data_IF_748555027926
#
_entry.id   IF_748555027926
#
_cell.length_a   1.000
_cell.length_b   1.000
_cell.length_c   1.000
_cell.angle_alpha   90.00
_cell.angle_beta   90.00
_cell.angle_gamma   90.00
#
_symmetry.space_group_name_H-M   'P 1'
#
loop_
_entity.id
_entity.type
_entity.pdbx_description
1 polymer ?
#
# COMPACT_ATOMS: atom_id res chain seq x y z
N UNK A 1 14.05 -6.80 5.43
CA UNK A 1 14.54 -6.54 4.04
C UNK A 1 12.83 -7.00 3.53
N UNK A 2 11.68 -7.35 3.90
CA UNK A 2 10.83 -7.74 3.98
C UNK A 2 9.87 -6.40 3.06
N UNK A 3 9.63 -5.44 3.70
CA UNK A 3 8.88 -4.29 3.69
C UNK A 3 8.72 -3.72 2.31
N UNK A 4 10.12 -3.50 1.82
CA UNK A 4 10.88 -2.73 0.50
C UNK A 4 10.19 -3.62 -0.85
N UNK A 5 10.46 -4.99 -0.59
CA UNK A 5 9.85 -5.68 -1.42
C UNK A 5 8.23 -5.59 -1.76
N UNK A 6 7.46 -5.21 -0.78
CA UNK A 6 6.13 -4.95 -0.88
C UNK A 6 5.40 -3.60 -1.35
N UNK A 7 6.79 -3.06 -1.41
CA UNK A 7 6.89 -1.39 -1.78
C UNK A 7 7.45 -1.58 -3.23
N UNK A 8 7.64 -2.69 -3.79
CA UNK A 8 8.04 -2.47 -5.28
C UNK A 8 6.71 -3.13 -5.37
N UNK A 9 6.49 -4.52 -5.27
CA UNK A 9 4.95 -5.09 -5.84
C UNK A 9 4.06 -4.01 -6.03
N UNK A 10 3.52 -2.89 -5.06
CA UNK A 10 3.01 -1.70 -5.07
C UNK A 10 3.09 -1.33 -6.09
N UNK A 11 3.92 -1.00 -6.86
CA UNK A 11 4.29 0.50 -7.73
C UNK A 11 4.16 -0.51 -9.17
N UNK A 12 4.94 -1.98 -9.19
CA UNK A 12 4.27 -2.93 -10.71
C UNK A 12 3.29 -2.97 -10.43
N UNK A 13 2.18 -3.24 -9.35
CA UNK A 13 0.87 -3.02 -9.30
C UNK A 13 0.30 -2.02 -9.64
N UNK A 14 0.69 -0.56 -9.27
CA UNK A 14 -0.15 0.24 -9.43
C UNK A 14 0.36 0.95 -10.97
N UNK A 15 1.33 0.06 -12.04
CA UNK A 15 1.69 0.41 -13.21
C UNK A 15 1.10 -0.25 -13.95
N UNK A 16 0.67 -1.38 -13.76
CA UNK A 16 0.13 -2.26 -14.05
C UNK A 16 -1.77 -1.87 -14.17
N UNK A 17 -2.07 -1.25 -13.15
CA UNK A 17 -3.55 -0.33 -12.83
C UNK A 17 -3.63 1.20 -13.64
N UNK A 18 -2.27 1.55 -13.91
CA UNK A 18 -2.40 2.79 -14.55
C UNK A 18 -1.80 2.13 -16.73
N UNK A 19 -1.81 0.97 -16.85
CA UNK A 19 -2.05 0.51 -18.49
C UNK A 19 -3.29 1.27 -19.19
N UNK A 20 -3.23 1.77 -20.52
CA UNK A 20 -5.02 2.01 -20.68
C UNK A 20 -5.21 3.20 -20.50
N UNK A 21 -4.61 4.05 -19.80
CA UNK A 21 -5.52 5.31 -18.73
C UNK A 21 -4.75 6.59 -20.17
N UNK A 22 -5.34 7.56 -20.29
CA UNK A 22 -4.75 8.74 -20.85
C UNK A 22 -3.20 9.38 -19.98
N UNK A 23 -2.03 9.78 -20.69
CA UNK A 23 -0.94 10.28 -20.66
C UNK A 23 -1.30 11.17 -19.23
N UNK A 24 -2.08 11.90 -19.31
CA UNK A 24 -2.10 12.96 -17.79
C UNK A 24 -2.49 12.33 -17.16
N UNK A 25 -3.19 11.41 -16.54
CA UNK A 25 -3.87 10.48 -15.54
C UNK A 25 -2.41 9.52 -15.06
N UNK A 26 -1.86 8.53 -16.28
CA UNK A 26 -0.14 8.22 -16.24
C UNK A 26 0.56 9.11 -15.27
N UNK A 27 0.23 10.43 -15.54
CA UNK A 27 1.57 11.13 -15.35
C UNK A 27 1.33 11.26 -13.63
N UNK A 28 0.12 11.79 -13.61
CA UNK A 28 -0.26 12.47 -11.97
C UNK A 28 -0.33 11.24 -11.27
N UNK A 29 -1.01 10.32 -10.98
CA UNK A 29 -1.06 8.87 -10.72
C UNK A 29 0.51 8.25 -10.02
N UNK A 30 0.94 8.09 -11.58
CA UNK A 30 2.75 8.07 -11.21
C UNK A 30 3.39 8.88 -10.82
N UNK A 31 3.49 9.69 -10.60
CA UNK A 31 4.30 10.60 -9.86
C UNK A 31 3.48 10.56 -8.29
N UNK A 32 2.71 9.99 -8.04
CA UNK A 32 2.30 10.43 -6.71
C UNK A 32 2.45 9.16 -6.17
N UNK A 33 2.00 7.86 -6.61
CA UNK A 33 2.20 6.45 -5.99
C UNK A 33 3.84 6.50 -6.13
N UNK A 34 4.75 6.82 -7.18
CA UNK A 34 6.03 6.41 -7.28
C UNK A 34 6.54 7.74 -6.27
N UNK A 35 6.04 8.39 -5.67
CA UNK A 35 7.08 9.92 -4.57
C UNK A 35 6.59 9.22 -3.34
N UNK A 36 5.78 8.32 -2.84
CA UNK A 36 5.17 8.16 -1.64
C UNK A 36 5.98 6.47 -1.74
N UNK A 37 6.12 5.52 -2.58
CA UNK A 37 6.71 4.67 -2.21
C UNK A 37 8.39 4.88 -2.04
N UNK A 38 9.07 6.34 -2.75
CA UNK A 38 10.46 6.93 -2.22
C UNK A 38 10.54 7.30 -0.97
N UNK A 39 9.43 8.04 -0.43
CA UNK A 39 9.19 8.45 0.72
C UNK A 39 9.13 6.73 1.71
N UNK A 40 8.24 5.98 1.50
CA UNK A 40 8.51 4.85 2.40
C UNK A 40 9.63 4.33 2.30
N UNK A 41 10.24 4.23 1.18
CA UNK A 41 11.84 3.01 1.15
C UNK A 41 12.78 3.88 1.69
N UNK A 42 12.49 5.40 1.46
CA UNK A 42 13.69 6.18 1.98
C UNK A 42 13.42 6.08 3.83
N UNK A 43 12.79 6.31 4.15
CA UNK A 43 11.83 6.02 5.59
C UNK A 43 12.60 5.25 6.23
N UNK A 44 11.83 3.70 5.45
CA UNK A 44 12.23 1.91 6.12
C UNK A 44 13.66 2.11 6.37
N UNK A 45 14.62 3.05 5.48
CA UNK A 45 16.58 2.80 5.51
C UNK A 45 16.84 3.63 6.79
N UNK A 46 16.03 4.79 6.92
CA UNK A 46 16.72 5.35 7.54
C UNK A 46 16.29 5.21 9.35
N UNK A 47 15.16 4.62 9.12
CA UNK A 47 14.56 4.09 10.57
C UNK A 47 15.87 2.75 10.83
N UNK A 48 15.92 1.59 10.28
CA UNK A 48 16.65 0.79 10.09
C UNK A 48 17.93 1.31 10.23
N UNK A 49 18.67 2.27 9.72
CA UNK A 49 20.11 3.00 10.20
C UNK A 49 20.23 3.87 11.67
N UNK A 50 19.00 4.51 12.24
CA UNK A 50 18.39 5.01 13.64
C UNK A 50 18.67 3.91 14.69
N UNK A 51 18.22 3.00 14.12
CA UNK A 51 17.65 1.55 15.10
C UNK A 51 19.02 0.67 15.24
N UNK A 52 20.11 1.15 14.64
CA UNK A 52 21.41 0.12 14.51
C UNK A 52 21.31 -1.05 13.63
N UNK A 53 19.81 -1.41 13.02
CA UNK A 53 19.78 -2.78 12.23
C UNK A 53 21.16 -3.04 11.69
N UNK A 54 22.07 -2.71 11.06
CA UNK A 54 22.73 -2.77 10.26
C UNK A 54 23.83 -3.57 11.30
N UNK A 55 24.03 -2.97 12.37
CA UNK A 55 24.91 -3.27 13.13
C UNK A 55 25.21 -4.52 14.40
N UNK A 56 23.78 -4.64 14.70
CA UNK A 56 23.52 -5.65 15.18
C UNK A 56 22.82 -7.08 14.84
N UNK A 57 22.88 -8.25 15.41
CA UNK A 57 21.90 -9.37 14.80
C UNK A 57 20.89 -9.01 15.05
N UNK A 58 20.07 -9.62 14.16
CA UNK A 58 18.51 -9.73 14.56
C UNK A 58 17.64 -9.51 15.60
N UNK A 59 18.32 -10.81 16.44
CA UNK A 59 17.42 -10.97 17.97
C UNK A 59 18.04 -9.51 18.62
N UNK A 60 19.12 -9.15 18.75
CA UNK A 60 19.93 -8.03 19.54
C UNK A 60 18.63 -6.73 19.14
N UNK A 61 18.97 -6.88 17.82
CA UNK A 61 17.64 -5.21 17.03
C UNK A 61 16.46 -5.31 17.48
N UNK A 62 15.57 -7.03 17.30
CA UNK A 62 14.78 -6.79 18.12
C UNK A 62 14.44 -6.83 19.94
N UNK A 63 14.98 -6.98 20.21
CA UNK A 63 15.21 -6.48 22.00
C UNK A 63 15.65 -5.14 22.45
N UNK A 64 15.57 -4.84 21.30
CA UNK A 64 16.10 -2.91 21.58
C UNK A 64 14.66 -2.03 20.80
N UNK A 65 13.47 -3.18 20.90
CA UNK A 65 12.35 -2.35 20.48
C UNK A 65 12.49 -2.23 18.93
N UNK A 66 13.44 -2.46 17.75
CA UNK A 66 13.35 -1.84 16.31
C UNK A 66 12.56 -2.38 15.48
N UNK A 67 11.98 -3.78 15.60
CA UNK A 67 10.91 -3.49 15.10
C UNK A 67 9.55 -2.71 15.21
N UNK A 68 9.64 -2.62 16.58
CA UNK A 68 8.23 -1.59 16.79
C UNK A 68 8.24 -0.14 16.04
N UNK A 69 9.28 0.61 16.28
CA UNK A 69 9.86 1.28 15.47
C UNK A 69 9.72 1.17 14.40
N UNK A 70 9.85 0.24 13.34
CA UNK A 70 10.18 -0.17 12.11
C UNK A 70 8.32 0.01 11.65
N UNK A 71 7.61 -0.57 12.76
CA UNK A 71 6.26 -0.79 12.51
C UNK A 71 5.44 0.57 12.29
N UNK A 72 5.69 1.45 13.56
CA UNK A 72 5.42 2.99 13.62
C UNK A 72 5.72 3.94 12.49
N UNK A 73 6.59 3.82 11.34
CA UNK A 73 6.47 3.77 9.94
C UNK A 73 5.76 2.90 8.97
N UNK A 74 5.71 1.77 9.03
CA UNK A 74 5.02 1.08 7.93
C UNK A 74 3.70 1.19 8.01
N UNK A 75 2.75 0.85 9.12
CA UNK A 75 1.48 1.30 9.52
C UNK A 75 1.22 2.15 8.90
N UNK A 76 1.29 3.26 9.24
CA UNK A 76 0.64 4.59 8.31
C UNK A 76 0.66 4.63 6.89
N UNK A 77 2.31 4.19 6.20
CA UNK A 77 2.14 4.30 5.02
C UNK A 77 1.35 3.08 4.16
N UNK A 78 1.19 2.19 4.68
CA UNK A 78 0.37 0.98 4.80
C UNK A 78 -1.42 1.28 4.23
N UNK A 79 -1.60 2.04 5.74
CA UNK A 79 -3.13 2.64 5.63
C UNK A 79 -3.02 3.52 3.99
N UNK A 80 -2.22 4.48 4.25
CA UNK A 80 -2.21 5.61 2.99
C UNK A 80 -2.17 4.96 1.32
N UNK A 81 -1.08 3.62 1.30
CA UNK A 81 -0.83 3.15 0.33
C UNK A 81 -1.85 2.42 -0.44
N UNK A 82 -2.83 1.93 0.62
CA UNK A 82 -3.94 1.08 0.47
C UNK A 82 -5.10 2.11 0.05
N UNK A 83 -5.82 2.93 0.69
CA UNK A 83 -6.36 4.21 0.34
C UNK A 83 -6.02 4.81 -1.07
N UNK A 84 -4.87 4.90 -1.61
CA UNK A 84 -4.14 5.68 -2.55
C UNK A 84 -4.59 4.23 -4.30
N UNK A 85 -5.01 3.30 -3.35
CA UNK A 85 -4.63 2.34 -4.49
C UNK A 85 -6.43 1.95 -4.30
N UNK A 86 -6.92 2.23 -3.23
CA UNK A 86 -8.62 2.33 -3.77
C UNK A 86 -9.11 3.00 -4.92
N UNK A 87 -8.50 4.30 -4.60
CA UNK A 87 -8.83 5.89 -5.29
C UNK A 87 -8.55 4.93 -6.50
N UNK A 88 -7.47 4.44 -6.82
CA UNK A 88 -7.11 4.06 -8.49
C UNK A 88 -7.97 2.93 -8.95
N UNK A 89 -8.60 2.15 -8.27
CA UNK A 89 -9.25 0.61 -8.79
C UNK A 89 -10.81 1.52 -9.07
N UNK A 90 -10.80 2.25 -7.77
CA UNK A 90 -12.48 2.73 -7.90
C UNK A 90 -12.22 3.61 -9.00
N UNK A 91 -11.53 4.71 -9.50
CA UNK A 91 -11.74 6.01 -10.56
C UNK A 91 -11.20 4.81 -12.05
N UNK A 92 -10.74 3.46 -12.13
CA UNK A 92 -11.18 2.63 -13.23
C UNK A 92 -12.25 2.35 -13.32
N UNK A 93 -13.00 1.26 -12.18
CA UNK A 93 -14.34 0.97 -12.49
C UNK A 93 -15.42 2.24 -13.34
N UNK A 94 -15.24 3.77 -12.23
CA UNK A 94 -15.86 4.58 -12.37
C UNK A 94 -15.56 5.26 -14.15
N UNK A 95 -13.86 4.93 -14.66
CA UNK A 95 -13.81 5.28 -16.12
C UNK A 95 -14.67 4.12 -16.89
N UNK A 96 -15.05 2.82 -16.76
CA UNK A 96 -14.99 1.95 -17.32
C UNK A 96 -17.14 2.33 -17.28
N UNK A 97 -17.75 2.65 -16.24
CA UNK A 97 -19.39 2.80 -16.25
C UNK A 97 -19.32 4.29 -16.96
N UNK A 98 -18.53 5.35 -16.82
CA UNK A 98 -18.94 5.99 -17.54
C UNK A 98 -18.73 6.26 -19.45
N UNK A 99 -17.73 4.77 -19.88
CA UNK A 99 -17.90 4.57 -21.24
C UNK A 99 -19.19 3.41 -21.58
N UNK A 100 -19.83 2.87 -20.73
CA UNK A 100 -20.85 2.14 -20.89
C UNK A 100 -22.02 2.99 -20.38
N UNK A 101 -23.26 2.31 -21.43
CA UNK A 101 -24.18 2.42 -21.83
C UNK A 101 -25.41 1.58 -20.91
N UNK A 102 -26.68 2.26 -20.60
CA UNK A 102 -27.60 1.33 -19.86
C UNK A 102 -27.23 0.55 -18.26
N UNK A 103 -27.88 -1.07 -18.79
CA UNK A 103 -27.23 -1.84 -17.67
C UNK A 103 -25.83 -1.99 -17.27
N UNK A 104 -25.02 -2.23 -18.05
CA UNK A 104 -23.98 -1.89 -18.22
C UNK A 104 -23.14 -1.20 -17.52
N UNK A 105 -23.18 -0.15 -17.25
CA UNK A 105 -22.91 1.22 -16.52
C UNK A 105 -23.20 0.87 -14.94
N UNK A 106 -24.53 0.25 -14.11
CA UNK A 106 -25.02 0.07 -13.20
C UNK A 106 -24.31 -1.20 -12.47
N UNK A 107 -23.93 -2.13 -13.29
CA UNK A 107 -23.06 -3.28 -13.23
C UNK A 107 -21.98 -2.65 -13.03
N UNK A 108 -21.08 -2.42 -13.47
CA UNK A 108 -19.69 -1.87 -13.35
C UNK A 108 -19.80 -0.81 -11.77
N UNK A 109 -20.84 -0.28 -11.69
CA UNK A 109 -20.90 0.38 -10.17
C UNK A 109 -20.91 -0.30 -9.22
N UNK A 110 -22.08 -1.05 -9.29
CA UNK A 110 -22.35 -2.13 -8.07
C UNK A 110 -20.94 -3.08 -8.05
N UNK A 111 -20.76 -3.73 -8.52
CA UNK A 111 -19.42 -4.55 -9.10
C UNK A 111 -18.27 -3.90 -8.15
N UNK A 112 -18.32 -3.09 -8.77
CA UNK A 112 -16.44 -1.91 -7.85
C UNK A 112 -17.43 -1.26 -6.89
N UNK A 113 -18.50 -1.37 -6.06
CA UNK A 113 -18.99 -0.90 -4.69
C UNK A 113 -18.89 -2.35 -3.80
N UNK A 114 -18.93 -3.38 -4.69
CA UNK A 114 -18.58 -4.61 -3.88
C UNK A 114 -16.98 -5.10 -3.64
N UNK A 115 -16.34 -4.60 -4.91
CA UNK A 115 -15.08 -4.93 -4.67
C UNK A 115 -14.47 -4.38 -3.45
N UNK A 116 -14.75 -2.89 -3.39
CA UNK A 116 -14.31 -1.50 -2.77
C UNK A 116 -14.76 -2.12 -0.93
N UNK A 117 -15.98 -3.04 -0.84
CA UNK A 117 -16.06 -3.72 0.29
C UNK A 117 -15.22 -4.44 0.60
N UNK A 118 -14.85 -5.61 -0.17
CA UNK A 118 -14.41 -6.81 -0.05
C UNK A 118 -12.61 -6.18 0.16
N UNK A 119 -12.31 -5.02 -0.32
CA UNK A 119 -10.72 -4.43 -0.60
C UNK A 119 -10.91 -3.99 1.20
N UNK A 120 -11.56 -3.28 1.39
CA UNK A 120 -11.35 -2.91 2.71
C UNK A 120 -11.56 -3.84 3.61
N UNK A 121 -12.09 -4.99 3.85
CA UNK A 121 -12.26 -5.94 4.55
C UNK A 121 -10.80 -6.87 4.48
N UNK A 122 -10.24 -7.25 3.45
CA UNK A 122 -9.11 -7.34 3.31
C UNK A 122 -8.20 -6.72 3.48
N UNK A 123 -7.97 -5.55 3.79
CA UNK A 123 -6.93 -4.08 3.80
C UNK A 123 -6.74 -4.16 5.68
N UNK A 124 -7.94 -4.24 6.27
CA UNK A 124 -8.20 -4.57 7.43
C UNK A 124 -7.60 -6.06 8.44
N UNK A 125 -7.84 -7.12 7.40
CA UNK A 125 -7.24 -8.22 7.98
C UNK A 125 -5.65 -8.05 8.07
N UNK A 126 -5.41 -7.64 6.56
CA UNK A 126 -4.04 -7.54 6.65
C UNK A 126 -3.20 -6.63 7.46
N UNK A 127 -3.99 -5.79 8.09
CA UNK A 127 -3.52 -4.43 8.69
C UNK A 127 -3.05 -5.12 10.16
N UNK A 128 -4.38 -6.21 10.22
CA UNK A 128 -4.00 -7.03 11.87
C UNK A 128 -2.17 -7.88 11.59
N UNK A 129 -2.64 -8.54 10.36
CA UNK A 129 -1.28 -9.35 10.46
C UNK A 129 -0.11 -8.65 10.53
N UNK A 130 0.27 -7.55 9.85
CA UNK A 130 1.24 -6.46 9.58
C UNK A 130 1.03 -5.81 11.29
N UNK A 131 0.11 -5.36 12.19
CA UNK A 131 0.56 -4.82 13.35
C UNK A 131 0.71 -5.95 14.35
N UNK A 132 0.06 -7.49 14.09
CA UNK A 132 1.31 -8.54 14.61
C UNK A 132 2.64 -8.85 14.25
N UNK A 133 2.85 -8.61 12.96
CA UNK A 133 4.63 -8.56 12.71
C UNK A 133 5.29 -7.60 13.34
N UNK A 134 5.12 -6.84 13.35
CA UNK A 134 5.77 -5.30 14.13
C UNK A 134 5.50 -5.19 15.71
N UNK A 135 4.35 -5.42 15.93
CA UNK A 135 4.27 -5.57 17.89
C UNK A 135 3.68 -6.91 18.04
N UNK A 136 4.53 -8.11 18.64
CA UNK A 136 4.58 -9.14 18.67
C UNK A 136 3.54 -8.97 20.23
N UNK A 137 2.76 -9.10 20.70
CA UNK A 137 2.21 -8.71 22.06
C UNK A 137 3.15 -9.50 22.93
N UNK A 138 4.16 -8.90 23.63
CA UNK A 138 5.04 -9.02 24.91
C UNK A 138 4.42 -10.21 25.13
N UNK A 139 4.75 -11.19 25.54
CA UNK A 139 4.66 -12.38 26.41
C UNK A 139 3.40 -12.11 27.78
#
# INVERSE_FOLDING_TARGET
>A
MFVEFFAVFFIIFVFVLLTGTSKRVKVWFGTIYTSIAIIFITGSLVVRFRTSYFKLSEKEWIANDGQVKLGDWVIPFYLIGAALLLILIDYRFYQKASESDGTSKWMFIILGSLFSLFYCFSVLSMLLAVAFMFYPFAP
#
